data_IF_616547053443
#
_entry.id   IF_616547053443
#
_cell.length_a   1.000
_cell.length_b   1.000
_cell.length_c   1.000
_cell.angle_alpha   90.00
_cell.angle_beta   90.00
_cell.angle_gamma   90.00
#
_symmetry.space_group_name_H-M   'P 1'
#
loop_
_entity.id
_entity.type
_entity.pdbx_description
1 polymer ?
#
# COMPACT_ATOMS: atom_id res chain seq x y z
N UNK A 1 29.48 -14.27 24.16
CA UNK A 1 28.70 -14.35 23.42
C UNK A 1 27.89 -12.72 23.92
N UNK A 2 28.65 -11.66 23.10
CA UNK A 2 27.90 -10.53 23.34
C UNK A 2 26.93 -10.21 21.81
N UNK A 3 25.73 -10.21 22.31
CA UNK A 3 24.58 -9.88 21.67
C UNK A 3 24.48 -8.88 21.10
N UNK A 4 24.28 -8.40 19.55
CA UNK A 4 24.15 -7.52 18.95
C UNK A 4 22.91 -6.49 19.20
N UNK A 5 23.13 -5.40 19.96
CA UNK A 5 21.78 -4.20 20.46
C UNK A 5 21.49 -4.32 18.94
N UNK A 6 20.52 -4.98 18.48
CA UNK A 6 19.61 -4.14 17.59
C UNK A 6 18.36 -3.52 18.34
N UNK A 7 18.59 -2.20 17.88
CA UNK A 7 17.32 -1.26 18.06
C UNK A 7 16.42 -1.25 16.89
N UNK A 8 15.50 -1.89 16.38
CA UNK A 8 14.62 -2.03 15.33
C UNK A 8 14.67 -0.26 14.90
N UNK A 9 14.47 0.04 13.53
CA UNK A 9 14.88 1.43 12.70
C UNK A 9 13.33 2.13 13.10
N UNK A 10 12.13 1.68 13.60
CA UNK A 10 11.18 2.17 14.04
C UNK A 10 10.39 2.62 15.32
N UNK A 11 10.20 3.45 15.23
CA UNK A 11 9.64 4.28 16.67
C UNK A 11 7.95 3.86 16.43
N UNK A 12 7.51 2.92 17.23
CA UNK A 12 5.99 2.47 17.55
C UNK A 12 5.19 3.84 17.55
N UNK A 13 5.11 4.10 16.19
CA UNK A 13 4.22 4.82 15.60
C UNK A 13 2.66 3.98 15.10
N UNK A 14 1.24 4.56 15.94
CA UNK A 14 0.27 4.41 15.56
C UNK A 14 -0.25 5.26 14.16
N UNK A 15 -0.52 4.26 13.13
CA UNK A 15 -1.00 4.38 11.93
C UNK A 15 -2.18 3.90 11.54
N UNK A 16 -3.14 4.01 12.45
CA UNK A 16 -4.54 3.87 12.73
C UNK A 16 -5.31 5.10 11.86
N UNK A 17 -4.42 6.22 12.55
CA UNK A 17 -5.54 7.07 12.10
C UNK A 17 -5.35 7.78 10.91
N UNK A 18 -3.83 7.63 10.07
CA UNK A 18 -3.75 7.49 8.46
C UNK A 18 -4.43 6.89 8.17
N UNK A 19 -4.68 4.95 8.20
CA UNK A 19 -5.37 3.82 7.38
C UNK A 19 -7.16 4.28 7.50
N UNK A 20 -7.18 4.52 8.99
CA UNK A 20 -9.26 4.56 9.10
C UNK A 20 -9.24 5.46 8.28
N UNK A 21 -8.90 6.67 8.10
CA UNK A 21 -9.20 8.11 7.48
C UNK A 21 -9.45 7.81 5.97
N UNK A 22 -8.61 6.87 5.05
CA UNK A 22 -8.50 6.82 3.91
C UNK A 22 -8.97 5.25 3.11
N UNK A 23 -9.48 4.69 4.30
CA UNK A 23 -9.93 3.08 3.90
C UNK A 23 -11.38 3.36 3.18
N UNK A 24 -12.23 3.92 3.41
CA UNK A 24 -13.85 4.73 2.70
C UNK A 24 -13.15 4.74 1.47
N UNK A 25 -12.21 5.88 1.38
CA UNK A 25 -12.13 6.31 -0.54
C UNK A 25 -10.93 5.14 -0.97
N UNK A 26 -10.25 4.42 -0.26
CA UNK A 26 -9.45 3.30 -1.51
C UNK A 26 -10.95 2.26 -1.33
N UNK A 27 -11.70 2.27 -0.25
CA UNK A 27 -12.92 1.05 -1.06
C UNK A 27 -13.47 0.96 -2.03
N UNK A 28 -13.72 2.81 -2.53
CA UNK A 28 -14.88 3.17 -3.37
C UNK A 28 -14.01 3.32 -4.46
N UNK A 29 -12.74 2.74 -4.74
CA UNK A 29 -11.94 2.17 -6.24
C UNK A 29 -12.64 1.18 -6.95
N UNK A 30 -12.95 0.98 -8.01
CA UNK A 30 -13.79 -0.07 -9.19
C UNK A 30 -12.25 0.18 -10.08
N UNK A 31 -11.86 -1.30 -10.04
CA UNK A 31 -10.88 -1.89 -11.02
C UNK A 31 -11.14 -1.48 -12.87
N UNK A 32 -12.50 -1.17 -13.41
CA UNK A 32 -13.20 -1.38 -14.14
C UNK A 32 -13.39 0.35 -14.43
N UNK A 33 -12.85 1.26 -13.34
CA UNK A 33 -13.39 2.65 -13.61
C UNK A 33 -12.11 3.25 -14.73
N UNK A 34 -12.86 4.29 -15.03
CA UNK A 34 -11.99 4.83 -16.16
C UNK A 34 -10.72 6.04 -15.87
N UNK A 35 -11.11 6.23 -14.37
CA UNK A 35 -9.94 6.56 -13.55
C UNK A 35 -8.57 5.36 -13.53
N UNK A 36 -8.92 4.51 -13.55
CA UNK A 36 -7.78 3.30 -13.22
C UNK A 36 -7.51 2.93 -14.93
N UNK A 37 -8.34 3.03 -15.99
CA UNK A 37 -8.19 2.67 -17.31
C UNK A 37 -7.49 3.77 -18.01
N UNK A 38 -7.45 5.09 -17.57
CA UNK A 38 -6.80 6.24 -17.47
C UNK A 38 -5.01 6.04 -17.37
N UNK A 39 -5.14 5.62 -15.88
CA UNK A 39 -3.70 5.16 -14.95
C UNK A 39 -2.86 4.24 -15.99
N UNK A 40 -3.60 2.98 -16.72
CA UNK A 40 -3.42 2.02 -17.23
C UNK A 40 -2.94 2.28 -18.88
N UNK A 41 -3.91 3.49 -19.39
CA UNK A 41 -3.25 4.52 -20.66
C UNK A 41 -2.23 5.03 -20.77
N UNK A 42 -1.18 4.83 -19.43
CA UNK A 42 0.14 5.16 -19.61
C UNK A 42 1.17 4.32 -20.28
N UNK A 43 0.89 3.27 -20.71
CA UNK A 43 1.30 1.93 -21.72
C UNK A 43 0.40 1.71 -22.85
N UNK A 44 0.50 2.35 -23.98
CA UNK A 44 -0.52 2.07 -24.75
C UNK A 44 -0.09 0.41 -25.43
N UNK A 45 1.31 -0.12 -24.94
CA UNK A 45 1.88 -2.10 -24.49
C UNK A 45 1.31 -2.92 -23.72
N UNK A 46 0.50 -2.20 -22.86
CA UNK A 46 -0.19 -3.34 -21.79
C UNK A 46 -1.47 -3.28 -21.99
N UNK A 47 -2.27 -4.40 -22.50
CA UNK A 47 -3.50 -4.39 -23.13
C UNK A 47 -3.88 -5.07 -21.73
N UNK A 48 -4.50 -4.66 -20.93
CA UNK A 48 -5.79 -4.79 -19.54
C UNK A 48 -5.63 -5.83 -19.83
N UNK A 49 -5.88 -7.10 -20.39
CA UNK A 49 -5.91 -8.34 -20.56
C UNK A 49 -4.48 -9.30 -20.50
N UNK A 50 -3.11 -8.60 -20.62
CA UNK A 50 -1.96 -9.44 -19.98
C UNK A 50 -1.50 -9.61 -18.91
N UNK A 51 -1.93 -8.20 -17.97
CA UNK A 51 -1.51 -8.16 -16.76
C UNK A 51 -2.25 -8.69 -15.46
N UNK A 52 -3.38 -9.36 -15.64
CA UNK A 52 -4.71 -10.51 -15.22
C UNK A 52 -4.44 -9.60 -13.44
N UNK A 53 -4.62 -8.62 -13.46
CA UNK A 53 -4.89 -7.55 -12.03
C UNK A 53 -6.15 -7.83 -11.86
N UNK A 54 -7.35 -8.07 -12.55
CA UNK A 54 -8.66 -7.71 -12.01
C UNK A 54 -8.92 -8.73 -10.57
N UNK A 55 -8.56 -10.17 -10.73
CA UNK A 55 -8.92 -10.66 -9.15
C UNK A 55 -8.00 -10.72 -8.45
N UNK A 56 -6.53 -10.20 -8.60
CA UNK A 56 -5.61 -9.63 -7.72
C UNK A 56 -5.97 -8.71 -6.79
N UNK A 57 -6.67 -7.20 -7.54
CA UNK A 57 -7.13 -6.13 -7.27
C UNK A 57 -8.16 -6.52 -6.35
N UNK A 58 -8.92 -6.96 -6.21
CA UNK A 58 -9.93 -7.76 -5.44
C UNK A 58 -9.35 -7.84 -4.09
N UNK A 59 -8.22 -9.04 -4.09
CA UNK A 59 -8.12 -9.84 -2.94
C UNK A 59 -6.96 -8.55 -2.22
N UNK A 60 -6.09 -7.15 -2.94
CA UNK A 60 -5.23 -6.67 -2.90
C UNK A 60 -6.54 -5.35 -1.67
N UNK A 61 -7.68 -5.11 -2.27
CA UNK A 61 -8.79 -4.10 -1.89
C UNK A 61 -9.07 -4.64 -0.29
N UNK A 62 -9.65 -6.26 -0.57
CA UNK A 62 -9.39 -6.48 0.94
C UNK A 62 -8.68 -7.01 1.98
N UNK A 63 -7.42 -6.83 1.68
CA UNK A 63 -6.54 -6.48 2.59
C UNK A 63 -5.46 -5.05 2.95
N UNK A 64 -6.63 -4.30 1.99
CA UNK A 64 -5.65 -2.55 2.12
C UNK A 64 -5.46 -2.72 3.47
N UNK A 65 -5.89 -2.48 4.61
CA UNK A 65 -5.80 -2.18 5.76
C UNK A 65 -4.39 -2.44 6.11
N UNK A 66 -4.32 -4.21 6.02
CA UNK A 66 -2.71 -4.61 6.51
C UNK A 66 -1.83 -4.16 5.39
N UNK A 67 -2.06 -4.10 4.30
CA UNK A 67 -0.72 -4.08 3.04
C UNK A 67 -0.49 -2.20 3.44
N UNK A 68 -1.80 -0.97 4.06
CA UNK A 68 -1.46 -0.03 4.18
C UNK A 68 -0.80 0.16 5.45
N UNK A 69 -0.63 -0.20 6.75
CA UNK A 69 0.31 -0.23 7.61
C UNK A 69 1.00 -0.20 7.61
N UNK A 70 1.52 -1.63 6.76
CA UNK A 70 3.11 -2.10 6.20
C UNK A 70 3.70 -1.55 5.43
N UNK A 71 2.98 -0.79 4.32
CA UNK A 71 3.92 0.30 3.46
C UNK A 71 3.75 1.68 4.43
N UNK A 72 3.14 2.15 5.17
CA UNK A 72 3.40 2.98 5.87
C UNK A 72 5.22 2.88 6.83
N UNK A 73 4.78 1.42 7.51
CA UNK A 73 6.00 1.10 8.27
C UNK A 73 7.18 0.87 7.84
N UNK A 74 7.23 1.34 6.02
CA UNK A 74 8.36 0.82 5.53
C UNK A 74 9.11 1.71 4.96
N UNK A 75 8.52 3.20 5.29
CA UNK A 75 8.92 4.56 4.87
C UNK A 75 9.56 5.33 6.02
N UNK A 76 10.92 5.20 6.06
CA UNK A 76 11.33 6.03 7.16
C UNK A 76 10.92 7.26 7.94
N UNK A 77 10.54 8.23 6.56
CA UNK A 77 10.35 9.56 6.49
C UNK A 77 9.12 9.65 7.69
N UNK A 78 8.25 8.66 7.39
CA UNK A 78 6.79 8.43 8.17
C UNK A 78 6.62 8.33 9.27
N UNK A 79 8.06 6.75 9.42
CA UNK A 79 8.01 6.06 10.91
C UNK A 79 8.60 7.19 11.75
N UNK A 80 9.31 7.80 11.33
CA UNK A 80 10.59 8.51 12.15
C UNK A 80 9.56 10.14 12.64
N UNK A 81 8.44 10.40 11.92
CA UNK A 81 8.03 11.97 12.35
C UNK A 81 6.14 11.75 12.70
N UNK A 82 6.40 11.62 14.11
CA UNK A 82 4.37 10.84 14.87
C UNK A 82 3.86 12.32 14.99
N UNK A 83 3.67 13.14 14.21
CA UNK A 83 2.63 13.96 14.37
C UNK A 83 1.71 14.31 13.40
N UNK A 84 0.53 15.06 13.53
CA UNK A 84 -0.78 15.44 13.41
C UNK A 84 -0.47 16.10 12.23
N UNK A 85 0.60 16.95 11.69
CA UNK A 85 0.70 17.55 10.51
C UNK A 85 0.99 16.44 9.08
N UNK A 86 1.89 15.58 9.61
CA UNK A 86 2.64 14.43 8.79
C UNK A 86 1.25 13.61 8.39
N UNK A 87 0.55 13.21 9.09
CA UNK A 87 -0.64 11.98 8.86
C UNK A 87 -1.67 13.01 8.35
N UNK A 88 -1.90 14.04 8.52
CA UNK A 88 -2.73 14.98 7.69
C UNK A 88 -2.46 15.10 6.03
N UNK A 89 -0.70 15.39 5.69
CA UNK A 89 -0.35 15.35 4.47
C UNK A 89 -0.69 14.00 3.76
N UNK A 90 -0.19 12.89 4.72
CA UNK A 90 0.13 11.57 3.74
C UNK A 90 -1.47 11.06 3.75
N UNK A 91 -2.43 11.41 4.85
CA UNK A 91 -4.14 11.30 4.33
C UNK A 91 -4.43 11.41 2.66
N UNK A 92 -4.01 13.25 2.69
CA UNK A 92 -4.36 14.13 1.81
C UNK A 92 -3.92 13.10 0.27
N UNK A 93 -2.52 13.12 0.15
CA UNK A 93 -1.90 12.41 -0.86
C UNK A 93 -2.06 10.98 -0.95
N UNK A 94 -2.67 10.19 -0.15
CA UNK A 94 -3.07 8.67 -0.66
C UNK A 94 -4.94 9.03 -1.33
N UNK A 95 -5.56 9.99 -0.93
CA UNK A 95 -6.85 10.18 -0.95
C UNK A 95 -6.84 10.96 -2.77
N UNK A 96 -6.09 11.74 -2.88
CA UNK A 96 -5.59 12.26 -4.09
C UNK A 96 -4.95 11.23 -5.23
N UNK A 97 -4.21 10.10 -4.97
CA UNK A 97 -3.38 9.15 -5.70
C UNK A 97 -4.07 7.99 -4.91
N UNK A 98 -5.46 7.15 -4.88
CA UNK A 98 -5.87 6.45 -4.51
C UNK A 98 -6.08 5.19 -5.50
N UNK A 99 -6.50 5.70 -6.77
CA UNK A 99 -6.18 4.75 -7.82
C UNK A 99 -5.04 4.62 -8.43
N UNK A 100 -3.89 4.87 -8.32
CA UNK A 100 -2.62 4.58 -9.02
C UNK A 100 -2.20 3.71 -7.63
N UNK A 101 -2.44 4.12 -6.20
CA UNK A 101 -1.93 3.59 -5.39
C UNK A 101 -2.36 2.09 -5.23
N UNK A 102 -4.01 1.61 -5.31
CA UNK A 102 -4.26 0.25 -5.50
C UNK A 102 -3.49 -0.43 -6.72
N UNK A 103 -3.72 0.40 -7.84
CA UNK A 103 -3.12 -0.35 -8.85
C UNK A 103 -1.52 -0.82 -8.67
N UNK A 104 -0.52 0.12 -7.92
CA UNK A 104 0.66 0.04 -7.88
C UNK A 104 0.86 -1.26 -6.96
N UNK A 105 0.31 -1.43 -5.40
CA UNK A 105 -0.01 -2.15 -4.88
C UNK A 105 -0.28 -3.69 -5.58
N UNK A 106 -1.45 -3.55 -6.11
CA UNK A 106 -2.12 -4.75 -7.31
C UNK A 106 -0.68 -5.59 -7.78
N UNK A 107 0.06 -4.81 -8.90
CA UNK A 107 0.90 -5.28 -9.51
C UNK A 107 1.85 -5.85 -8.67
N UNK A 108 2.27 -5.11 -7.46
CA UNK A 108 3.38 -5.67 -6.63
C UNK A 108 3.29 -6.67 -5.95
N UNK A 109 1.84 -7.00 -5.26
CA UNK A 109 1.43 -8.08 -4.90
C UNK A 109 1.61 -9.35 -6.09
N UNK A 110 0.95 -8.74 -6.89
CA UNK A 110 0.64 -10.13 -8.47
C UNK A 110 2.06 -10.83 -8.82
N UNK A 111 3.17 -10.16 -8.88
CA UNK A 111 4.59 -10.06 -9.58
C UNK A 111 5.53 -10.57 -8.43
N UNK A 112 5.79 -10.06 -6.94
CA UNK A 112 6.69 -10.38 -6.53
C UNK A 112 5.87 -10.93 -5.51
N UNK A 113 4.81 -11.38 -5.43
CA UNK A 113 4.13 -12.08 -4.43
C UNK A 113 4.35 -11.15 -3.15
N UNK A 114 4.16 -10.06 -3.38
CA UNK A 114 4.63 -9.05 -2.07
C UNK A 114 3.93 -9.69 -1.09
N UNK A 115 4.52 -10.20 -0.25
CA UNK A 115 3.92 -10.54 0.99
C UNK A 115 4.39 -9.45 2.43
N UNK A 116 4.22 -8.57 2.52
CA UNK A 116 4.90 -7.46 3.82
C UNK A 116 4.17 -8.77 4.65
N UNK A 117 5.56 -9.17 5.35
CA UNK A 117 5.40 -9.26 6.99
C UNK A 117 5.11 -10.90 7.22
N UNK A 118 4.46 -11.47 6.18
CA UNK A 118 4.93 -12.70 6.90
C UNK A 118 6.10 -13.55 6.32
N UNK A 119 6.97 -13.62 7.22
CA UNK A 119 8.13 -14.64 7.48
C UNK A 119 7.04 -15.82 8.02
N UNK A 120 7.26 -16.50 6.69
CA UNK A 120 6.87 -18.14 6.35
C UNK A 120 8.71 -18.21 6.81
N UNK A 121 9.10 -18.18 8.36
CA UNK A 121 9.76 -19.10 8.56
C UNK A 121 9.28 -20.51 8.91
N UNK A 122 9.29 -21.23 7.91
CA UNK A 122 9.15 -22.30 7.68
C UNK A 122 10.50 -23.19 7.60
N UNK A 123 11.10 -23.74 9.43
CA UNK A 123 12.12 -24.22 9.72
C UNK A 123 13.27 -23.56 10.02
#
# INVERSE_FOLDING_TARGET
YQGLLYTPNTLLHDYSNIVDNVLTDLNSVQYDSNAIKKILDISDKVKNTELYLDEQFVKTKANIKDTLSKLLSADAAIAENSNSIIDNYVIQKIKQNKEALLLGLTYLERWYNFKYGETKAKD
#
